data_IF_440563606128
#
_entry.id   IF_440563606128
#
_cell.length_a   1.000
_cell.length_b   1.000
_cell.length_c   1.000
_cell.angle_alpha   90.00
_cell.angle_beta   90.00
_cell.angle_gamma   90.00
#
_symmetry.space_group_name_H-M   'P 1'
#
loop_
_entity.id
_entity.type
_entity.pdbx_description
1 polymer ?
#
# COMPACT_ATOMS: atom_id res chain seq x y z
N UNK A 1 -31.97 -13.82 -10.82
CA UNK A 1 -31.50 -12.84 -9.97
C UNK A 1 -30.11 -12.98 -9.77
N UNK A 2 -29.86 -11.49 -10.51
CA UNK A 2 -28.47 -11.57 -11.08
C UNK A 2 -26.83 -11.42 -9.83
N UNK A 3 -26.28 -12.20 -9.45
CA UNK A 3 -24.96 -12.30 -8.63
C UNK A 3 -24.31 -11.68 -9.10
N UNK A 4 -23.76 -10.81 -9.50
CA UNK A 4 -22.76 -9.59 -10.37
C UNK A 4 -22.53 -8.61 -9.75
N UNK A 5 -22.91 -8.16 -8.53
CA UNK A 5 -22.90 -7.01 -8.48
C UNK A 5 -21.18 -6.45 -7.45
N UNK A 6 -20.57 -7.50 -7.29
CA UNK A 6 -19.51 -7.37 -5.95
C UNK A 6 -18.47 -7.24 -6.30
N UNK A 7 -18.01 -8.02 -7.63
CA UNK A 7 -16.93 -7.93 -8.25
C UNK A 7 -16.18 -6.59 -8.99
N UNK A 8 -16.99 -6.45 -9.80
CA UNK A 8 -16.66 -4.40 -10.35
C UNK A 8 -16.03 -3.44 -9.64
N UNK A 9 -16.31 -3.31 -8.41
CA UNK A 9 -16.28 -2.47 -7.31
C UNK A 9 -14.57 -2.81 -6.99
N UNK A 10 -14.24 -4.27 -6.75
CA UNK A 10 -13.17 -4.88 -6.15
C UNK A 10 -11.98 -4.35 -7.19
N UNK A 11 -12.47 -5.03 -8.33
CA UNK A 11 -11.44 -4.96 -9.59
C UNK A 11 -10.75 -3.19 -9.64
N UNK A 12 -11.88 -2.28 -9.68
CA UNK A 12 -12.12 -0.83 -9.94
C UNK A 12 -10.86 -0.24 -8.54
N UNK A 13 -11.36 -0.40 -7.15
CA UNK A 13 -10.06 -0.38 -6.19
C UNK A 13 -8.83 -0.26 -6.44
N UNK A 14 -8.60 -1.99 -6.59
CA UNK A 14 -7.16 -2.41 -7.17
C UNK A 14 -6.57 -2.13 -8.00
N UNK A 15 -7.23 -1.58 -8.95
CA UNK A 15 -6.67 -0.98 -10.31
C UNK A 15 -6.38 0.75 -10.04
N UNK A 16 -7.05 0.91 -9.41
CA UNK A 16 -6.59 2.56 -9.05
C UNK A 16 -5.28 2.75 -8.21
N UNK A 17 -5.50 1.77 -7.27
CA UNK A 17 -4.50 1.54 -6.04
C UNK A 17 -3.02 1.59 -7.01
N UNK A 18 -2.95 0.24 -7.70
CA UNK A 18 -1.70 -0.45 -8.69
C UNK A 18 -1.51 0.77 -9.46
N UNK A 19 -2.52 1.33 -10.57
CA UNK A 19 -1.68 2.79 -10.91
C UNK A 19 -1.79 4.01 -10.37
N UNK A 20 -1.75 4.33 -9.01
CA UNK A 20 -1.13 5.04 -8.27
C UNK A 20 0.29 4.94 -7.94
N UNK A 21 0.26 3.79 -7.20
CA UNK A 21 2.09 3.28 -7.22
C UNK A 21 2.26 3.05 -7.88
N UNK A 22 2.55 2.93 -9.15
CA UNK A 22 2.80 2.97 -10.56
C UNK A 22 3.53 4.00 -10.43
N UNK A 23 1.93 4.85 -10.80
CA UNK A 23 2.66 6.69 -11.10
C UNK A 23 3.31 7.01 -9.88
N UNK A 24 4.06 6.49 -8.47
CA UNK A 24 4.69 6.97 -7.58
C UNK A 24 5.91 6.40 -7.89
N UNK A 25 6.06 5.14 -8.35
CA UNK A 25 7.51 4.60 -8.63
C UNK A 25 8.37 5.01 -10.18
N UNK A 26 7.30 5.59 -10.83
CA UNK A 26 7.53 6.72 -12.40
C UNK A 26 7.95 7.71 -12.05
N UNK A 27 7.49 8.50 -10.89
CA UNK A 27 7.76 9.55 -10.35
C UNK A 27 9.18 9.93 -9.35
N UNK A 28 9.23 8.66 -8.71
CA UNK A 28 10.22 8.21 -7.46
C UNK A 28 11.81 8.02 -8.92
N UNK A 29 11.63 7.62 -9.69
CA UNK A 29 12.69 6.76 -10.74
C UNK A 29 13.10 8.20 -11.23
N UNK A 30 12.23 8.97 -12.20
CA UNK A 30 12.42 10.23 -12.41
C UNK A 30 12.96 11.67 -11.88
N UNK A 31 12.84 11.28 -10.82
CA UNK A 31 12.94 12.83 -9.97
C UNK A 31 14.20 12.49 -9.29
N UNK A 32 15.06 13.68 -9.28
CA UNK A 32 16.20 14.59 -8.20
C UNK A 32 16.20 13.80 -7.15
N UNK A 33 14.88 14.25 -6.25
CA UNK A 33 14.49 13.83 -5.10
C UNK A 33 13.56 13.26 -5.10
N UNK A 34 13.70 11.82 -4.76
CA UNK A 34 12.62 11.13 -4.57
C UNK A 34 11.49 11.27 -3.14
N UNK A 35 10.35 10.90 -2.85
CA UNK A 35 9.68 10.95 -2.38
C UNK A 35 9.70 9.94 -1.10
N UNK A 36 10.40 10.44 0.06
CA UNK A 36 11.00 9.48 1.13
C UNK A 36 10.06 9.90 2.14
N UNK A 37 8.92 10.46 1.69
CA UNK A 37 7.79 10.26 2.52
C UNK A 37 6.80 9.67 2.99
N UNK A 38 6.40 8.75 3.77
CA UNK A 38 5.80 7.48 3.83
C UNK A 38 4.26 7.44 3.23
N UNK A 39 3.92 8.56 3.42
CA UNK A 39 1.72 8.53 3.35
C UNK A 39 1.34 8.49 2.04
N UNK A 40 2.32 8.76 1.07
CA UNK A 40 1.74 8.62 -0.41
C UNK A 40 1.85 6.99 -0.66
N UNK A 41 2.32 6.02 -0.27
CA UNK A 41 2.67 4.72 -0.41
C UNK A 41 1.70 4.37 0.91
N UNK A 42 1.06 4.89 1.92
CA UNK A 42 0.11 4.47 2.66
C UNK A 42 -1.14 4.48 2.56
N UNK A 43 -1.56 5.63 2.20
CA UNK A 43 -3.10 5.63 1.25
C UNK A 43 -3.48 4.43 0.44
N UNK A 44 -3.30 4.22 -0.24
CA UNK A 44 -3.87 3.31 -1.22
C UNK A 44 -3.84 1.77 -0.16
N UNK A 45 -3.07 1.18 0.81
CA UNK A 45 -2.55 0.09 1.39
C UNK A 45 -3.76 0.99 2.33
N UNK A 46 -3.99 1.82 3.15
CA UNK A 46 -4.90 1.69 3.94
C UNK A 46 -6.56 1.62 3.62
N UNK A 47 -6.97 1.64 2.69
CA UNK A 47 -7.66 2.26 1.62
C UNK A 47 -8.41 0.60 1.09
N UNK A 48 -7.56 0.54 0.65
CA UNK A 48 -7.71 -1.09 0.26
C UNK A 48 -7.73 -2.59 1.64
N UNK A 49 -7.13 -2.25 2.21
CA UNK A 49 -7.52 -2.93 3.98
C UNK A 49 -8.33 -2.82 4.04
N UNK A 50 -9.04 -1.13 4.50
CA UNK A 50 -10.40 -1.15 5.04
C UNK A 50 -11.32 -1.73 3.67
N UNK A 51 -11.39 -1.69 2.52
CA UNK A 51 -12.27 -1.87 1.71
C UNK A 51 -12.49 -3.57 1.83
N UNK A 52 -11.04 -4.14 1.61
CA UNK A 52 -11.24 -5.19 0.89
C UNK A 52 -10.46 -6.59 1.94
N UNK A 53 -10.18 -5.89 2.87
CA UNK A 53 -9.69 -6.86 4.29
C UNK A 53 -7.95 -6.53 4.57
N UNK A 54 -7.24 -6.92 5.52
CA UNK A 54 -6.21 -6.96 6.01
C UNK A 54 -5.11 -7.71 4.49
N UNK A 55 -5.88 -8.78 4.39
CA UNK A 55 -4.87 -9.54 3.63
C UNK A 55 -4.53 -8.87 1.88
N UNK A 56 -5.58 -8.20 1.56
CA UNK A 56 -5.25 -7.49 0.50
C UNK A 56 -4.55 -6.17 0.70
N UNK A 57 -4.70 -5.69 1.89
CA UNK A 57 -4.05 -4.78 2.84
C UNK A 57 -1.84 -4.77 2.52
N UNK A 58 -1.87 -6.30 2.86
CA UNK A 58 -0.64 -7.02 2.88
C UNK A 58 0.22 -7.00 1.46
N UNK A 59 -0.45 -7.14 0.65
CA UNK A 59 -0.52 -7.84 -0.59
C UNK A 59 0.16 -6.23 -1.24
N UNK A 60 -0.53 -5.07 -0.78
CA UNK A 60 -0.74 -3.86 -1.34
C UNK A 60 0.56 -3.45 -0.52
N UNK A 61 0.70 -3.49 0.41
CA UNK A 61 1.88 -3.03 1.24
C UNK A 61 3.55 -3.49 0.84
N UNK A 62 3.45 -4.60 0.00
CA UNK A 62 4.37 -5.16 -0.69
C UNK A 62 4.59 -4.02 -1.60
N UNK A 63 3.65 -4.02 -2.57
CA UNK A 63 3.71 -3.44 -4.00
C UNK A 63 4.08 -1.92 -3.69
N UNK A 64 3.57 -1.21 -2.51
CA UNK A 64 3.98 0.01 -2.15
C UNK A 64 5.48 0.66 -1.56
N UNK A 65 6.23 -0.84 -1.26
CA UNK A 65 6.97 -0.26 -0.28
C UNK A 65 8.45 -1.31 -1.95
N UNK A 66 8.23 -1.80 -3.03
CA UNK A 66 8.75 -2.04 -4.15
C UNK A 66 8.76 -0.57 -4.96
N UNK A 67 7.29 0.32 -4.98
CA UNK A 67 7.38 1.66 -5.27
C UNK A 67 8.28 2.96 -4.87
N UNK A 68 7.95 2.56 -3.46
CA UNK A 68 9.10 3.32 -2.78
C UNK A 68 10.92 2.88 -2.74
N UNK A 69 11.01 2.15 -3.56
CA UNK A 69 12.57 2.17 -3.50
C UNK A 69 12.86 2.68 -5.27
N UNK A 70 13.43 3.61 -5.39
CA UNK A 70 14.20 3.88 -6.55
C UNK A 70 15.40 3.51 -7.08
N UNK A 71 15.77 3.64 -8.27
CA UNK A 71 16.99 2.92 -8.86
C UNK A 71 18.10 3.58 -8.54
N UNK A 72 18.23 5.24 -8.18
CA UNK A 72 19.04 5.63 -7.97
C UNK A 72 19.41 5.25 -6.04
N UNK A 73 18.50 4.54 -5.13
CA UNK A 73 18.97 4.47 -4.05
C UNK A 73 19.38 2.98 -4.15
N UNK A 74 19.02 2.37 -4.50
CA UNK A 74 19.31 0.74 -5.00
C UNK A 74 21.01 0.48 -5.40
N UNK A 75 21.21 1.44 -6.23
CA UNK A 75 22.65 1.65 -6.99
C UNK A 75 23.47 2.29 -5.78
N UNK A 76 23.27 3.33 -4.74
CA UNK A 76 23.84 4.08 -3.79
C UNK A 76 23.74 3.80 -2.21
N UNK A 77 23.48 2.32 -2.08
CA UNK A 77 23.55 1.43 -0.87
C UNK A 77 23.73 0.31 -0.94
N UNK A 78 24.24 0.08 -0.05
CA UNK A 78 24.92 -1.63 0.40
C UNK A 78 23.69 -2.25 0.04
N UNK A 79 23.89 -4.06 0.06
CA UNK A 79 22.51 -4.59 -0.25
C UNK A 79 22.08 -4.99 1.39
N UNK A 80 22.29 -4.59 2.39
CA UNK A 80 22.03 -4.95 3.97
C UNK A 80 21.14 -3.93 4.07
N UNK A 81 21.53 -2.89 3.77
CA UNK A 81 20.89 -1.35 3.93
C UNK A 81 19.54 -1.30 3.02
N UNK A 82 19.54 -1.49 2.16
CA UNK A 82 18.54 -2.51 1.32
C UNK A 82 17.80 -3.01 1.74
N UNK A 83 17.89 -4.47 2.23
CA UNK A 83 17.15 -5.15 2.84
C UNK A 83 16.37 -4.70 3.78
N UNK A 84 16.91 -3.81 4.82
CA UNK A 84 16.71 -3.27 5.83
C UNK A 84 15.81 -1.97 5.94
N UNK A 85 16.15 -1.42 4.54
CA UNK A 85 15.15 -0.32 4.48
C UNK A 85 13.81 -0.95 3.79
N UNK A 86 13.68 -1.97 3.11
CA UNK A 86 12.56 -2.68 2.66
C UNK A 86 11.56 -3.19 3.79
N UNK A 87 12.29 -3.77 4.61
CA UNK A 87 11.47 -4.79 5.41
C UNK A 87 10.66 -3.52 6.67
N UNK A 88 11.51 -2.81 6.71
CA UNK A 88 11.60 -1.78 7.63
C UNK A 88 10.52 -0.70 7.04
N UNK A 89 9.96 -0.56 5.85
CA UNK A 89 8.77 0.21 4.81
C UNK A 89 7.70 -0.62 4.67
N UNK A 90 7.86 -2.68 4.23
CA UNK A 90 7.17 -2.87 4.28
C UNK A 90 6.43 -3.27 6.08
N UNK A 91 6.94 -3.59 7.01
CA UNK A 91 6.00 -3.44 8.41
C UNK A 91 5.49 -2.27 8.78
N UNK A 92 5.89 -1.28 8.58
CA UNK A 92 5.35 0.54 8.62
C UNK A 92 3.61 0.36 7.87
N UNK A 93 4.13 -0.46 6.39
CA UNK A 93 2.72 -0.09 5.60
C UNK A 93 1.99 -1.90 6.71
N UNK A 94 2.43 -2.50 6.64
CA UNK A 94 1.46 -3.61 7.11
C UNK A 94 1.10 -3.31 8.75
N UNK A 95 1.38 -2.64 8.94
CA UNK A 95 1.30 -2.48 10.56
C UNK A 95 0.44 -1.00 10.05
N UNK A 96 -0.37 -0.18 9.48
CA UNK A 96 -0.64 0.36 8.73
C UNK A 96 -2.41 -0.43 8.47
N UNK A 97 -2.05 -1.21 7.27
CA UNK A 97 -3.27 -2.13 7.70
C UNK A 97 -3.84 -2.96 7.87
N UNK A 98 -3.12 -3.00 9.66
CA UNK A 98 -3.56 -3.68 10.62
C UNK A 98 -4.51 -3.24 11.66
N UNK A 99 -3.68 -2.24 11.76
CA UNK A 99 -4.41 -0.67 12.24
C UNK A 99 -5.72 -0.13 12.01
N UNK A 100 -6.09 -0.34 10.40
CA UNK A 100 -7.21 0.45 10.03
C UNK A 100 -7.88 -0.98 9.82
N UNK A 101 -7.74 -1.79 9.58
CA UNK A 101 -8.71 -3.40 9.76
C UNK A 101 -9.11 -3.27 11.20
N UNK A 102 -8.06 -3.41 12.54
CA UNK A 102 -8.78 -3.13 13.74
C UNK A 102 -9.55 -1.84 13.93
N UNK A 103 -9.61 -0.91 12.99
CA UNK A 103 -9.94 0.34 13.89
C UNK A 103 -11.92 -0.12 12.49
N UNK A 104 -11.63 -0.49 11.73
CA UNK A 104 -12.39 -0.77 10.90
C UNK A 104 -14.00 -2.18 11.82
N UNK A 105 -13.29 -3.10 12.39
CA UNK A 105 -13.78 -3.92 13.61
C UNK A 105 -14.69 -3.07 14.37
N UNK A 106 -13.96 -1.65 15.14
CA UNK A 106 -14.27 -1.63 16.51
C UNK A 106 -15.56 -0.57 15.82
N UNK A 107 -15.25 0.02 14.60
CA UNK A 107 -16.13 0.98 14.22
C UNK A 107 -17.57 0.39 13.66
N UNK A 108 -17.55 -1.13 13.29
CA UNK A 108 -18.74 -1.96 12.98
C UNK A 108 -18.84 -2.99 14.33
N UNK A 109 -18.39 -2.59 15.27
CA UNK A 109 -19.24 -3.14 16.78
C UNK A 109 -19.67 -1.96 17.18
N UNK A 110 -19.63 -0.50 16.97
CA UNK A 110 -19.97 0.49 17.97
C UNK A 110 -21.06 0.79 17.09
N UNK A 111 -21.35 0.74 15.99
CA UNK A 111 -22.79 0.87 14.80
C UNK A 111 -22.77 -0.47 13.98
N UNK A 112 -23.70 -1.49 15.04
CA UNK A 112 -24.26 -2.43 14.29
C UNK A 112 -25.76 -2.00 13.20
N UNK A 113 -25.06 -1.43 11.95
CA UNK A 113 -26.17 -1.31 11.43
C UNK A 113 -26.29 -2.57 10.49
#
# INVERSE_FOLDING_TARGET
MIFFKSTSSLNLHIFISITWLWGLALFNHQSRDPIMFIFPYLIPVMLIAWGHGTKWGFVLAALATLSAMPDAYVDSHTQTELVYAGIATYAKLTGAAIGISVAKKIHKNINPT
#
